data_IF_684936585065
#
_entry.id   IF_684936585065
#
_cell.length_a   1.000
_cell.length_b   1.000
_cell.length_c   1.000
_cell.angle_alpha   90.00
_cell.angle_beta   90.00
_cell.angle_gamma   90.00
#
_symmetry.space_group_name_H-M   'P 1'
#
loop_
_entity.id
_entity.type
_entity.pdbx_description
1 polymer ?
#
# COMPACT_ATOMS: atom_id res chain seq x y z
N UNK A 1 29.50 10.00 -26.21
CA UNK A 1 27.73 9.07 -26.65
C UNK A 1 26.67 9.48 -25.59
N UNK A 2 25.43 10.45 -25.78
CA UNK A 2 25.02 11.36 -24.99
C UNK A 2 23.53 9.90 -25.00
N UNK A 3 23.09 9.18 -23.63
CA UNK A 3 21.91 8.19 -23.48
C UNK A 3 21.15 9.18 -23.09
N UNK A 4 20.03 9.64 -24.26
CA UNK A 4 18.77 9.84 -24.02
C UNK A 4 17.70 9.49 -23.10
N UNK A 5 18.01 10.58 -21.93
CA UNK A 5 16.87 9.40 -20.72
C UNK A 5 15.56 9.78 -21.40
N UNK A 6 14.89 8.49 -21.41
CA UNK A 6 13.95 8.49 -21.95
C UNK A 6 12.33 9.12 -21.03
N UNK A 7 11.99 10.19 -21.08
CA UNK A 7 10.71 11.15 -20.35
C UNK A 7 9.75 10.22 -20.45
N UNK A 8 9.41 9.63 -18.92
CA UNK A 8 8.28 8.39 -18.80
C UNK A 8 7.02 9.98 -18.46
N UNK A 9 6.99 10.38 -19.21
CA UNK A 9 5.71 11.78 -19.10
C UNK A 9 4.67 10.76 -19.74
N UNK A 10 3.58 10.22 -19.33
CA UNK A 10 2.49 9.74 -20.01
C UNK A 10 2.27 10.88 -21.55
N UNK A 11 2.27 10.59 -22.37
CA UNK A 11 1.62 11.15 -23.71
C UNK A 11 0.35 11.14 -23.43
N UNK A 12 -0.46 12.05 -22.80
CA UNK A 12 -1.64 12.05 -23.17
C UNK A 12 -1.96 14.06 -23.49
N UNK A 13 -2.13 13.99 -24.83
CA UNK A 13 -2.69 15.04 -24.96
C UNK A 13 -4.21 15.97 -24.38
N UNK A 14 -3.44 17.29 -24.19
CA UNK A 14 -4.51 18.26 -23.58
C UNK A 14 -6.08 17.84 -23.19
N UNK A 15 -6.31 18.10 -21.46
CA UNK A 15 -6.96 18.89 -20.92
C UNK A 15 -6.48 19.68 -20.12
N UNK A 16 -6.59 21.02 -20.88
CA UNK A 16 -6.67 21.85 -19.73
C UNK A 16 -7.17 22.12 -18.31
N UNK A 17 -6.93 22.00 -17.00
CA UNK A 17 -7.37 22.41 -16.25
C UNK A 17 -8.50 21.41 -15.18
N UNK A 18 -7.84 20.39 -15.17
CA UNK A 18 -8.50 19.50 -13.86
C UNK A 18 -7.32 19.23 -13.20
N UNK A 19 -7.22 19.60 -11.62
CA UNK A 19 -6.36 18.88 -10.98
C UNK A 19 -6.93 16.92 -10.88
N UNK A 20 -5.84 16.46 -10.63
CA UNK A 20 -6.04 15.33 -10.72
C UNK A 20 -6.30 15.03 -9.30
N UNK A 21 -7.87 13.92 -9.44
CA UNK A 21 -8.54 13.85 -7.75
C UNK A 21 -6.57 12.91 -7.59
N UNK A 22 -6.50 13.74 -5.61
CA UNK A 22 -5.96 13.11 -5.09
C UNK A 22 -5.97 11.58 -4.75
N UNK A 23 -6.90 11.11 -4.74
CA UNK A 23 -7.81 9.54 -4.62
C UNK A 23 -8.38 8.98 -5.65
N UNK A 24 -8.31 7.55 -6.04
CA UNK A 24 -8.90 7.27 -6.88
C UNK A 24 -10.21 5.86 -6.15
N UNK A 25 -11.25 6.09 -6.31
CA UNK A 25 -11.98 5.09 -6.11
C UNK A 25 -12.74 3.75 -6.62
N UNK A 26 -12.53 3.51 -6.60
CA UNK A 26 -13.72 2.24 -7.56
C UNK A 26 -14.55 1.27 -6.26
N UNK A 27 -15.92 0.95 -6.52
CA UNK A 27 -16.49 0.56 -5.58
C UNK A 27 -17.04 -0.82 -5.76
N UNK A 28 -16.97 -1.70 -4.87
CA UNK A 28 -17.34 -3.20 -4.81
C UNK A 28 -18.70 -3.42 -3.90
N UNK A 29 -18.91 -4.20 -3.63
CA UNK A 29 -20.01 -4.48 -3.12
C UNK A 29 -19.96 -6.21 -1.80
N UNK A 30 -19.00 -6.47 -2.08
CA UNK A 30 -18.25 -7.39 -1.27
C UNK A 30 -17.70 -6.42 -0.15
N UNK A 31 -17.55 -7.68 1.35
CA UNK A 31 -17.04 -6.68 2.53
C UNK A 31 -15.18 -6.55 2.75
N UNK A 32 -14.75 -6.07 1.80
CA UNK A 32 -13.44 -6.46 1.33
C UNK A 32 -13.34 -4.92 0.90
N UNK A 33 -12.14 -4.26 1.35
CA UNK A 33 -10.99 -2.96 0.51
C UNK A 33 -10.32 -3.36 0.08
N UNK A 34 -9.37 -3.05 -0.91
CA UNK A 34 -8.02 -3.19 -0.96
C UNK A 34 -7.74 -1.51 -1.01
N UNK A 35 -6.50 -1.20 -0.21
CA UNK A 35 -6.00 -0.38 -0.38
C UNK A 35 -4.60 -0.17 -0.85
N UNK A 36 -4.16 0.68 -1.92
CA UNK A 36 -3.03 1.19 -2.54
C UNK A 36 -2.03 2.74 -2.27
N UNK A 37 -1.63 2.64 -0.98
CA UNK A 37 -1.40 4.06 -0.25
C UNK A 37 -0.08 4.46 -1.03
N UNK A 38 0.71 3.47 -1.67
CA UNK A 38 2.25 3.90 -2.24
C UNK A 38 2.73 3.58 -3.59
N UNK A 39 1.31 3.73 -4.59
CA UNK A 39 1.35 2.95 -6.02
C UNK A 39 1.45 4.46 -6.94
N UNK A 40 0.90 5.42 -6.40
CA UNK A 40 0.56 6.49 -6.77
C UNK A 40 2.34 7.50 -7.03
N UNK A 41 2.62 7.53 -8.40
CA UNK A 41 3.31 8.68 -9.26
C UNK A 41 3.27 10.08 -9.45
N UNK A 42 2.32 10.17 -9.09
CA UNK A 42 1.62 12.01 -9.56
C UNK A 42 2.81 12.58 -7.99
N UNK A 43 3.23 13.71 -8.15
CA UNK A 43 3.89 14.54 -7.06
C UNK A 43 3.29 16.12 -8.14
N UNK A 44 2.69 17.02 -7.33
CA UNK A 44 2.71 18.00 -7.42
C UNK A 44 3.79 18.82 -8.06
N UNK A 45 3.69 20.08 -9.29
CA UNK A 45 5.17 20.51 -9.74
C UNK A 45 5.32 21.27 -8.88
N UNK A 46 4.91 22.06 -7.99
CA UNK A 46 5.63 22.97 -6.77
C UNK A 46 6.38 22.14 -5.95
N UNK A 47 5.81 20.52 -6.17
CA UNK A 47 6.33 19.80 -4.55
C UNK A 47 8.06 19.09 -5.53
N UNK A 48 7.48 18.97 -6.85
CA UNK A 48 8.26 18.00 -7.64
C UNK A 48 9.58 19.05 -7.69
N UNK A 49 9.49 20.22 -8.46
CA UNK A 49 10.57 21.35 -8.09
C UNK A 49 11.75 21.57 -7.01
N UNK A 50 11.12 21.13 -5.97
CA UNK A 50 11.97 20.84 -4.52
C UNK A 50 12.46 19.64 -4.01
N UNK A 51 12.07 18.34 -5.06
CA UNK A 51 13.08 17.72 -4.82
C UNK A 51 14.48 17.33 -5.78
N UNK A 52 15.46 16.89 -5.04
CA UNK A 52 16.50 16.59 -5.96
C UNK A 52 16.53 16.05 -6.71
N UNK A 53 17.95 15.21 -7.97
CA UNK A 53 17.42 14.24 -8.49
C UNK A 53 17.52 13.16 -7.85
N UNK A 54 17.58 12.58 -7.14
CA UNK A 54 17.25 11.57 -6.67
C UNK A 54 15.61 11.07 -6.29
N UNK A 55 15.40 12.28 -5.61
CA UNK A 55 13.90 11.75 -5.01
C UNK A 55 13.16 12.43 -6.14
N UNK A 56 13.50 13.01 -7.49
CA UNK A 56 12.54 13.06 -8.93
C UNK A 56 12.65 11.39 -9.40
N UNK A 57 13.27 10.80 -8.92
CA UNK A 57 13.22 9.15 -9.51
C UNK A 57 12.26 8.41 -8.77
N UNK A 58 11.95 8.79 -7.73
CA UNK A 58 10.75 8.51 -6.95
C UNK A 58 10.66 6.88 -6.76
N UNK A 59 12.24 6.31 -6.22
CA UNK A 59 12.57 4.96 -5.96
C UNK A 59 11.98 4.09 -5.33
N UNK A 60 11.02 4.89 -4.28
CA UNK A 60 10.66 3.79 -3.11
C UNK A 60 9.13 3.71 -3.42
N UNK A 61 8.68 4.16 -4.86
CA UNK A 61 7.05 3.54 -5.18
C UNK A 61 7.35 2.37 -4.95
N UNK A 62 5.92 1.75 -4.43
CA UNK A 62 5.09 0.30 -4.61
C UNK A 62 4.38 -0.36 -6.03
N UNK A 63 5.77 0.05 -7.18
CA UNK A 63 5.79 -0.03 -8.39
C UNK A 63 5.11 -1.22 -9.34
N UNK A 64 3.63 -0.68 -9.96
CA UNK A 64 3.14 -2.26 -10.39
C UNK A 64 1.71 -2.35 -9.29
N UNK A 65 1.67 -2.05 -8.21
CA UNK A 65 0.93 -2.90 -7.27
C UNK A 65 -0.78 -2.61 -8.13
N UNK A 66 -1.39 -1.24 -8.44
CA UNK A 66 -2.58 -1.91 -9.48
C UNK A 66 -2.98 -2.77 -10.39
N UNK A 67 -1.78 -2.75 -11.31
CA UNK A 67 -1.70 -3.64 -12.55
C UNK A 67 -1.24 -5.36 -11.51
N UNK A 68 -0.57 -5.29 -10.46
CA UNK A 68 -0.43 -6.82 -9.67
C UNK A 68 -2.23 -6.83 -9.20
N UNK A 69 -2.61 -6.33 -8.76
CA UNK A 69 -3.53 -6.39 -8.37
C UNK A 69 -5.15 -6.18 -8.81
N UNK A 70 -5.14 -5.95 -10.25
CA UNK A 70 -5.99 -6.16 -11.26
C UNK A 70 -6.70 -7.14 -11.22
N UNK A 71 -7.97 -7.23 -11.11
CA UNK A 71 -8.88 -8.86 -11.97
C UNK A 71 -9.14 -10.13 -10.38
N UNK A 72 -8.01 -9.34 -9.62
CA UNK A 72 -7.67 -10.74 -8.98
C UNK A 72 -9.11 -11.31 -8.02
N UNK A 73 -10.06 -10.41 -7.45
CA UNK A 73 -11.18 -10.37 -6.46
C UNK A 73 -11.86 -9.46 -7.50
N UNK A 74 -12.99 -9.74 -8.17
CA UNK A 74 -14.37 -8.95 -8.13
C UNK A 74 -15.60 -8.55 -7.00
N UNK A 75 -15.73 -7.11 -7.29
CA UNK A 75 -16.58 -6.76 -5.94
C UNK A 75 -16.05 -6.22 -4.90
N UNK A 76 -14.95 -6.46 -5.17
CA UNK A 76 -14.01 -5.73 -3.66
C UNK A 76 -13.68 -3.88 -4.26
N UNK A 77 -14.20 -3.06 -3.11
CA UNK A 77 -13.60 -1.90 -3.47
C UNK A 77 -12.14 -1.94 -2.96
N UNK A 78 -11.60 -0.87 -4.24
CA UNK A 78 -10.41 -0.36 -4.65
C UNK A 78 -10.30 0.96 -4.18
N UNK A 79 -9.03 1.46 -3.07
CA UNK A 79 -8.90 3.08 -2.62
C UNK A 79 -7.46 3.24 -2.73
N UNK A 80 -6.86 4.25 -3.94
CA UNK A 80 -5.34 4.13 -4.46
C UNK A 80 -5.32 5.67 -4.17
N UNK A 81 -4.06 5.74 -3.52
CA UNK A 81 -3.34 6.81 -3.55
C UNK A 81 -3.05 7.72 -4.59
N UNK A 82 -3.16 8.80 -5.99
CA UNK A 82 -2.63 8.93 -7.10
C UNK A 82 -1.82 9.71 -7.16
N UNK A 83 -1.41 10.12 -5.78
CA UNK A 83 -0.09 11.14 -5.37
C UNK A 83 0.68 9.71 -4.70
N UNK A 84 2.33 10.57 -5.16
CA UNK A 84 3.75 9.95 -4.47
C UNK A 84 3.70 9.85 -3.03
N UNK A 85 4.25 9.13 -2.43
CA UNK A 85 4.73 8.83 -1.40
C UNK A 85 5.41 9.99 -0.71
N UNK A 86 6.39 10.93 -1.72
CA UNK A 86 7.66 11.74 -1.13
C UNK A 86 7.05 13.22 -0.71
N UNK A 87 5.34 12.93 -1.79
CA UNK A 87 4.60 14.01 -1.40
C UNK A 87 4.38 14.27 0.22
N UNK A 88 3.73 13.00 0.49
CA UNK A 88 3.24 13.11 2.06
C UNK A 88 3.14 11.30 2.11
N UNK A 89 3.46 10.55 3.05
CA UNK A 89 2.95 9.11 2.73
C UNK A 89 2.18 8.66 3.89
N UNK A 90 0.57 8.58 3.07
CA UNK A 90 -0.51 7.95 3.05
C UNK A 90 -0.51 6.95 4.22
N UNK A 91 0.59 6.07 4.56
CA UNK A 91 0.48 4.96 5.64
C UNK A 91 1.55 5.71 7.00
N UNK A 92 1.61 6.52 7.47
CA UNK A 92 2.13 7.30 8.47
C UNK A 92 0.95 7.79 9.31
N UNK A 93 1.55 8.03 10.25
CA UNK A 93 0.38 8.59 11.30
C UNK A 93 0.54 10.51 11.23
N UNK A 94 -0.54 10.99 10.94
CA UNK A 94 -0.78 12.33 11.13
C UNK A 94 -0.09 13.07 11.92
N UNK A 95 0.30 12.52 13.20
CA UNK A 95 0.53 13.10 14.06
C UNK A 95 1.89 13.33 14.28
N UNK A 96 2.65 12.39 13.42
CA UNK A 96 4.06 12.10 12.55
C UNK A 96 4.72 11.23 13.76
N UNK A 97 4.08 10.60 14.83
CA UNK A 97 4.40 9.29 15.68
C UNK A 97 5.34 8.27 14.74
N UNK A 98 6.45 8.09 15.02
CA UNK A 98 7.59 7.06 14.35
C UNK A 98 6.89 5.25 14.66
N UNK A 99 6.34 5.22 13.34
CA UNK A 99 5.68 3.75 13.20
C UNK A 99 5.83 2.50 13.71
N UNK A 100 7.53 2.75 14.09
CA UNK A 100 8.96 1.74 14.65
C UNK A 100 9.85 2.54 15.47
N UNK A 101 9.47 2.25 16.49
CA UNK A 101 10.02 3.33 17.55
C UNK A 101 11.98 2.69 17.70
N UNK A 102 12.84 3.01 17.57
CA UNK A 102 14.18 2.69 17.73
C UNK A 102 14.35 1.47 16.34
N UNK A 103 13.93 1.90 15.30
CA UNK A 103 14.25 1.18 13.83
C UNK A 103 14.45 2.37 12.50
N UNK A 104 15.02 2.47 11.66
CA UNK A 104 15.24 3.45 10.64
C UNK A 104 13.44 3.19 9.97
N UNK A 105 12.87 4.10 9.94
CA UNK A 105 11.86 4.03 8.71
C UNK A 105 11.89 5.81 8.53
N UNK A 106 10.84 5.88 7.28
CA UNK A 106 10.24 7.39 6.94
C UNK A 106 9.37 8.16 7.84
N UNK A 107 9.35 9.51 7.82
CA UNK A 107 8.34 10.29 8.17
C UNK A 107 7.59 10.35 7.66
N UNK A 108 6.17 11.02 8.02
CA UNK A 108 4.93 11.18 7.58
C UNK A 108 5.20 11.93 5.72
N UNK A 109 6.43 13.23 5.69
CA UNK A 109 6.91 13.73 4.73
C UNK A 109 8.44 13.24 4.58
N UNK A 110 8.57 11.68 3.95
CA UNK A 110 9.73 11.87 3.61
C UNK A 110 11.00 12.14 3.44
N UNK A 111 12.13 12.70 4.41
CA UNK A 111 13.13 13.40 4.13
C UNK A 111 14.27 12.75 3.48
N UNK A 112 14.47 11.02 3.29
CA UNK A 112 15.79 10.64 2.80
C UNK A 112 14.69 9.26 1.94
N UNK A 113 15.08 8.66 1.52
CA UNK A 113 14.93 7.50 0.60
C UNK A 113 14.75 6.52 1.60
N UNK A 114 14.45 5.08 1.30
CA UNK A 114 14.79 4.18 1.70
C UNK A 114 16.64 3.23 2.19
N UNK A 115 17.05 4.15 0.67
CA UNK A 115 18.95 3.70 1.77
C UNK A 115 19.17 5.21 2.63
N UNK A 116 18.55 5.88 3.17
CA UNK A 116 19.02 6.73 3.72
C UNK A 116 19.26 7.89 3.21
N UNK A 117 19.42 8.13 1.86
CA UNK A 117 19.61 9.30 1.49
C UNK A 117 18.94 10.60 1.08
N UNK A 118 19.44 11.68 1.04
CA UNK A 118 18.47 13.19 1.27
C UNK A 118 17.80 12.86 -0.27
N UNK A 119 16.41 13.25 -0.27
CA UNK A 119 15.51 13.49 -1.44
C UNK A 119 15.36 14.66 -1.73
N UNK A 120 15.53 16.03 -1.18
CA UNK A 120 15.32 17.25 -1.29
C UNK A 120 16.29 18.29 -1.36
N UNK A 121 15.93 19.23 -2.61
CA UNK A 121 17.16 20.15 -2.79
C UNK A 121 16.60 21.31 -1.43
N UNK A 122 14.95 21.69 -1.75
CA UNK A 122 14.61 22.22 -0.58
C UNK A 122 13.55 21.20 0.40
N UNK A 123 13.94 21.33 1.53
CA UNK A 123 12.96 20.86 2.54
C UNK A 123 11.62 21.20 2.58
N UNK A 124 10.53 20.65 2.34
CA UNK A 124 9.45 21.20 3.26
C UNK A 124 9.47 21.77 4.27
N UNK A 125 8.60 23.31 3.97
CA UNK A 125 8.10 23.80 5.79
C UNK A 125 6.75 23.33 6.16
N UNK A 126 6.64 23.72 7.15
CA UNK A 126 5.88 23.13 8.44
C UNK A 126 3.98 23.56 7.65
N UNK A 127 4.37 24.80 7.08
CA UNK A 127 2.77 25.22 6.39
C UNK A 127 2.43 24.14 4.95
N UNK A 128 3.88 23.92 4.40
CA UNK A 128 3.81 22.88 3.22
C UNK A 128 3.25 21.40 3.49
N UNK A 129 3.57 21.00 4.50
CA UNK A 129 3.47 19.65 5.36
C UNK A 129 1.82 19.85 6.12
N UNK A 130 1.78 20.84 6.42
CA UNK A 130 -0.11 20.83 7.01
C UNK A 130 -0.89 20.84 5.90
N UNK A 131 -0.90 21.89 4.48
CA UNK A 131 -1.15 21.61 3.53
C UNK A 131 -1.48 20.71 3.01
N UNK A 132 -0.79 19.51 2.61
CA UNK A 132 -0.39 18.07 2.00
C UNK A 132 -1.25 17.21 3.31
N UNK A 133 -0.98 17.07 4.08
CA UNK A 133 -1.79 16.57 4.81
C UNK A 133 -3.45 16.56 5.20
N UNK A 134 -3.97 17.87 4.59
CA UNK A 134 -5.45 18.08 4.49
C UNK A 134 -5.43 17.71 3.38
N UNK A 135 -4.90 18.34 2.09
CA UNK A 135 -5.16 18.11 0.97
C UNK A 135 -5.33 16.61 0.15
N UNK A 136 -3.92 15.56 0.77
CA UNK A 136 -3.88 14.39 0.39
C UNK A 136 -3.65 13.32 1.36
N UNK A 137 -3.27 13.58 2.68
CA UNK A 137 -3.37 12.28 3.12
C UNK A 137 -4.77 12.81 3.82
N UNK A 138 -5.53 13.38 3.82
CA UNK A 138 -6.83 13.79 4.89
C UNK A 138 -8.17 13.25 3.41
N UNK A 139 -7.39 13.61 2.09
CA UNK A 139 -8.42 13.48 1.49
C UNK A 139 -8.59 11.25 1.06
N UNK A 140 -7.41 10.83 1.34
CA UNK A 140 -7.24 9.62 1.17
C UNK A 140 -7.67 8.94 2.91
N UNK A 141 -7.73 8.88 3.49
CA UNK A 141 -8.52 8.67 4.87
C UNK A 141 -9.57 8.88 5.19
N UNK A 142 -10.30 10.26 4.53
CA UNK A 142 -11.37 10.46 4.81
C UNK A 142 -12.24 9.21 3.43
N UNK A 143 -11.93 9.31 2.32
CA UNK A 143 -12.42 8.03 1.64
C UNK A 143 -12.21 6.19 2.04
N UNK A 144 -11.21 6.12 2.38
CA UNK A 144 -11.18 4.62 3.38
C UNK A 144 -12.39 5.06 4.56
N UNK A 145 -12.32 6.34 5.38
CA UNK A 145 -13.43 5.95 6.55
C UNK A 145 -14.43 5.84 5.87
N UNK A 146 -15.15 6.23 4.67
CA UNK A 146 -16.56 6.72 4.26
C UNK A 146 -16.87 5.49 3.38
N UNK A 147 -15.90 4.43 3.14
CA UNK A 147 -16.05 2.89 2.32
C UNK A 147 -16.39 2.22 3.48
N UNK A 148 -15.54 2.17 4.66
CA UNK A 148 -15.80 1.36 5.52
C UNK A 148 -17.09 1.87 6.18
N UNK A 149 -17.56 3.39 6.57
CA UNK A 149 -19.32 3.07 6.78
C UNK A 149 -19.85 2.50 5.59
N UNK A 150 -20.12 2.83 4.42
CA UNK A 150 -21.00 2.35 3.75
C UNK A 150 -20.97 0.80 3.79
N UNK A 151 -19.77 0.33 3.95
CA UNK A 151 -19.70 -1.48 4.03
C UNK A 151 -20.73 -1.92 5.37
N UNK A 152 -20.51 -1.11 6.40
CA UNK A 152 -20.45 -1.92 7.14
C UNK A 152 -22.36 -1.53 7.92
N UNK A 153 -22.81 -0.58 7.15
CA UNK A 153 -24.38 -0.35 6.76
C UNK A 153 -25.03 -1.89 6.20
N UNK A 154 -23.97 -2.70 5.24
CA UNK A 154 -24.30 -3.98 4.62
C UNK A 154 -24.14 -4.90 5.57
N UNK A 155 -22.77 -4.71 6.24
CA UNK A 155 -22.08 -6.15 6.49
C UNK A 155 -21.45 -5.79 7.90
N UNK A 156 -21.41 -7.26 8.95
CA UNK A 156 -21.10 -7.06 10.35
C UNK A 156 -19.96 -6.79 10.04
N UNK A 157 -18.97 -7.35 9.36
CA UNK A 157 -17.41 -7.43 9.62
C UNK A 157 -16.95 -7.42 8.27
N UNK A 158 -16.06 -6.08 7.94
CA UNK A 158 -15.50 -5.63 7.14
C UNK A 158 -14.02 -5.88 7.44
N UNK A 159 -13.33 -6.29 6.12
CA UNK A 159 -11.74 -6.26 5.75
C UNK A 159 -11.30 -5.07 4.74
N UNK A 160 -10.24 -4.55 5.26
CA UNK A 160 -9.14 -3.65 4.82
C UNK A 160 -8.05 -4.52 4.38
N UNK A 161 -7.25 -4.64 3.30
CA UNK A 161 -6.49 -5.55 2.55
C UNK A 161 -5.29 -4.66 2.46
N UNK A 162 -4.39 -4.13 2.77
CA UNK A 162 -3.19 -3.42 2.50
C UNK A 162 -1.99 -3.38 1.61
N UNK A 163 -2.03 -2.93 0.43
CA UNK A 163 -1.63 -3.66 -0.65
C UNK A 163 -0.36 -2.63 -0.66
N UNK A 164 0.89 -3.55 -0.29
CA UNK A 164 2.36 -2.64 -0.20
C UNK A 164 3.21 -3.54 -1.39
N UNK A 165 4.46 -3.27 -1.61
CA UNK A 165 5.63 -3.53 -1.84
C UNK A 165 6.77 -2.87 -1.59
N UNK A 166 7.91 -3.42 -1.52
CA UNK A 166 9.26 -2.92 -1.40
C UNK A 166 10.46 -3.64 -1.75
N UNK A 167 11.28 -3.06 -2.17
CA UNK A 167 12.56 -3.68 -2.51
C UNK A 167 13.21 -5.20 -1.52
N UNK A 168 13.10 -6.03 -2.33
CA UNK A 168 13.73 -7.56 -1.12
C UNK A 168 15.21 -7.18 -0.61
N UNK A 169 15.98 -5.89 -0.80
CA UNK A 169 17.09 -5.69 0.14
C UNK A 169 17.52 -4.48 0.37
N UNK A 170 17.20 -3.90 1.32
CA UNK A 170 17.29 -2.08 1.49
C UNK A 170 18.54 -2.71 3.28
N UNK A 171 19.85 -2.69 2.92
CA UNK A 171 20.29 -2.41 4.69
C UNK A 171 19.78 -1.39 5.48
N UNK A 172 20.43 -0.38 4.87
CA UNK A 172 19.43 0.89 5.63
C UNK A 172 18.35 0.61 6.33
N UNK A 173 17.93 -0.44 6.02
CA UNK A 173 16.11 -0.43 6.59
C UNK A 173 15.58 -1.85 7.81
N UNK A 174 16.63 -2.76 6.93
CA UNK A 174 16.70 -3.88 7.72
C UNK A 174 17.84 -5.27 7.29
N UNK A 175 17.98 -6.36 7.72
CA UNK A 175 19.31 -7.04 7.59
C UNK A 175 18.89 -8.16 6.78
N UNK A 176 19.76 -8.59 5.39
CA UNK A 176 19.53 -9.73 4.39
C UNK A 176 18.39 -9.44 3.81
N UNK A 177 18.16 -10.11 3.10
CA UNK A 177 16.91 -10.34 2.15
C UNK A 177 15.28 -10.48 2.69
N UNK A 178 14.69 -9.96 2.56
CA UNK A 178 13.21 -10.24 2.97
C UNK A 178 12.87 -11.36 1.92
N UNK A 179 11.57 -12.09 3.04
CA UNK A 179 10.54 -12.64 2.33
C UNK A 179 10.03 -12.23 1.39
N UNK A 180 9.41 -13.18 0.59
CA UNK A 180 8.47 -12.41 -0.69
C UNK A 180 7.43 -12.35 -0.01
N UNK A 181 6.78 -12.50 0.59
CA UNK A 181 5.15 -12.31 0.86
C UNK A 181 5.66 -11.98 2.60
N UNK A 182 5.59 -10.80 3.31
CA UNK A 182 5.29 -10.10 4.59
C UNK A 182 4.13 -9.76 5.17
N UNK A 183 3.39 -10.52 5.66
CA UNK A 183 2.29 -10.24 6.70
C UNK A 183 2.11 -9.70 7.39
N UNK A 184 1.56 -8.45 7.85
CA UNK A 184 1.05 -7.46 8.72
C UNK A 184 -0.46 -7.70 9.50
N UNK A 185 -0.32 -8.05 10.69
CA UNK A 185 -1.39 -7.98 11.48
C UNK A 185 -1.53 -7.15 12.87
N UNK A 186 -0.71 -6.28 12.50
CA UNK A 186 -0.04 -5.38 14.12
C UNK A 186 0.08 -6.66 15.29
N UNK A 187 0.93 -7.65 15.19
CA UNK A 187 0.70 -8.86 16.26
C UNK A 187 -0.55 -9.24 16.12
N UNK A 188 -1.28 -9.37 15.39
CA UNK A 188 -2.84 -10.33 15.91
C UNK A 188 -3.86 -9.39 16.13
N UNK A 189 -3.67 -7.69 16.68
CA UNK A 189 -4.39 -6.99 17.01
C UNK A 189 -5.66 -6.05 16.10
N UNK A 190 -4.91 -6.31 14.80
CA UNK A 190 -5.79 -5.25 14.08
C UNK A 190 -7.06 -6.42 12.79
N UNK A 191 -6.49 -8.16 13.28
CA UNK A 191 -7.63 -8.97 12.67
C UNK A 191 -7.77 -9.91 13.55
N UNK A 192 -8.86 -10.70 13.47
CA UNK A 192 -9.61 -11.61 14.05
C UNK A 192 -8.75 -12.96 13.27
N UNK A 193 -7.95 -13.73 14.30
CA UNK A 193 -6.89 -14.84 14.09
C UNK A 193 -7.02 -15.57 13.22
N UNK A 194 -8.88 -16.12 12.64
CA UNK A 194 -9.28 -16.92 11.63
C UNK A 194 -9.01 -16.51 10.15
N UNK A 195 -8.83 -15.17 10.13
CA UNK A 195 -8.44 -14.49 8.57
C UNK A 195 -6.95 -14.64 8.77
N UNK A 196 -5.90 -14.34 9.88
CA UNK A 196 -4.46 -14.58 9.57
C UNK A 196 -3.95 -16.10 9.54
N UNK A 197 -4.69 -17.06 10.10
CA UNK A 197 -4.32 -18.67 10.05
C UNK A 197 -5.15 -18.68 8.34
N UNK A 198 -5.98 -18.16 7.55
CA UNK A 198 -6.32 -18.25 6.22
C UNK A 198 -5.12 -17.99 5.18
N UNK A 199 -4.78 -16.96 5.43
CA UNK A 199 -3.65 -16.60 4.75
C UNK A 199 -2.35 -17.58 5.02
N UNK A 200 -1.91 -18.14 6.49
CA UNK A 200 -1.15 -18.69 6.28
C UNK A 200 -1.39 -20.06 5.71
N UNK A 201 -3.03 -20.94 5.57
CA UNK A 201 -2.83 -21.66 4.70
C UNK A 201 -2.58 -21.51 3.33
N UNK A 202 -3.14 -20.54 3.27
CA UNK A 202 -2.71 -20.47 1.21
C UNK A 202 -1.12 -20.60 1.32
N UNK A 203 -0.43 -19.68 1.98
CA UNK A 203 1.34 -19.51 2.08
C UNK A 203 1.55 -20.91 2.17
N UNK A 204 1.46 -22.03 3.37
CA UNK A 204 1.81 -22.90 3.62
C UNK A 204 1.98 -24.24 2.11
N UNK A 205 0.47 -23.95 1.74
CA UNK A 205 -0.22 -24.88 0.32
C UNK A 205 0.91 -24.65 -0.85
N UNK A 206 1.37 -22.77 -0.75
CA UNK A 206 1.98 -22.35 -1.68
C UNK A 206 3.68 -23.12 -1.62
N UNK A 207 4.35 -23.57 -2.74
CA UNK A 207 5.64 -23.83 -2.40
C UNK A 207 6.62 -22.71 -2.91
N UNK A 208 5.89 -21.26 -3.83
CA UNK A 208 6.98 -21.23 -4.55
C UNK A 208 7.17 -19.74 -4.30
N UNK A 209 6.56 -19.28 -2.90
CA UNK A 209 6.81 -18.09 -2.12
C UNK A 209 7.45 -18.45 -0.69
N UNK A 210 8.37 -17.88 -0.27
CA UNK A 210 8.82 -17.64 1.13
C UNK A 210 7.44 -16.38 1.69
N UNK A 211 7.43 -16.99 3.14
CA UNK A 211 6.51 -16.03 3.63
C UNK A 211 6.71 -15.47 5.64
N UNK A 212 6.17 -14.58 6.00
CA UNK A 212 6.42 -14.71 7.25
C UNK A 212 5.22 -13.90 8.18
N UNK A 213 4.46 -14.04 9.22
CA UNK A 213 3.40 -13.17 9.73
C UNK A 213 4.44 -12.22 10.78
N UNK A 214 4.12 -11.03 10.53
CA UNK A 214 4.59 -9.92 11.31
C UNK A 214 5.80 -9.80 12.24
N UNK A 215 6.68 -10.22 10.82
CA UNK A 215 8.09 -10.22 10.84
C UNK A 215 8.67 -8.28 10.65
N UNK A 216 9.50 -7.81 10.16
CA UNK A 216 10.18 -6.68 9.82
C UNK A 216 8.97 -5.57 9.83
N UNK A 217 7.74 -6.54 8.86
CA UNK A 217 6.39 -5.26 8.72
C UNK A 217 5.06 -6.15 9.19
N UNK A 218 5.17 -5.25 10.40
CA UNK A 218 3.67 -5.86 11.37
C UNK A 218 2.52 -5.58 11.05
N UNK A 219 2.26 -4.20 9.77
CA UNK A 219 1.11 -3.23 9.31
C UNK A 219 1.77 -2.39 10.03
N UNK A 220 1.52 -0.67 8.76
CA UNK A 220 1.46 0.36 8.88
C UNK A 220 0.33 1.11 9.39
N UNK A 221 0.32 2.40 9.17
CA UNK A 221 -0.42 3.38 10.27
C UNK A 221 -2.75 2.87 9.73
N UNK A 222 -2.21 2.54 8.54
CA UNK A 222 -3.64 1.91 7.91
C UNK A 222 -4.23 0.83 8.56
N UNK A 223 -3.16 -0.20 9.14
CA UNK A 223 -3.59 -1.32 9.51
C UNK A 223 -3.93 -1.43 11.17
N UNK A 224 -3.22 -0.23 11.63
CA UNK A 224 -2.66 0.21 12.98
C UNK A 224 -4.30 0.73 13.44
N UNK A 225 -4.60 2.32 12.57
CA UNK A 225 -5.50 2.77 12.77
C UNK A 225 -7.10 2.30 12.56
N UNK A 226 -7.34 1.39 11.92
CA UNK A 226 -8.76 0.72 11.20
C UNK A 226 -8.85 -0.52 11.82
N UNK A 227 -7.51 -1.00 11.95
CA UNK A 227 -7.61 -2.75 12.58
C UNK A 227 -8.71 -2.46 14.14
N UNK A 228 -9.82 -2.73 13.84
CA UNK A 228 -10.29 -2.46 15.14
C UNK A 228 -11.83 -3.83 15.26
N UNK A 229 -10.91 -5.21 15.36
CA UNK A 229 -11.87 -6.32 14.92
C UNK A 229 -13.10 -6.74 16.28
N UNK A 230 -12.67 -5.93 17.35
CA UNK A 230 -14.18 -5.80 18.25
C UNK A 230 -15.15 -4.97 17.29
N UNK A 231 -14.95 -3.91 16.96
CA UNK A 231 -16.03 -2.82 16.03
C UNK A 231 -16.25 -3.48 14.92
N UNK A 232 -15.67 -4.73 14.26
CA UNK A 232 -16.24 -5.30 13.15
C UNK A 232 -15.55 -5.19 12.07
N UNK A 233 -14.23 -4.00 11.89
CA UNK A 233 -13.27 -4.17 11.06
C UNK A 233 -11.91 -4.89 11.19
N UNK A 234 -11.82 -5.30 10.01
CA UNK A 234 -10.43 -6.24 10.25
C UNK A 234 -9.24 -5.47 9.43
N UNK A 235 -7.86 -5.70 9.81
CA UNK A 235 -6.97 -4.96 8.53
C UNK A 235 -5.92 -5.88 8.53
N UNK A 236 -5.38 -5.83 7.35
CA UNK A 236 -4.40 -6.99 7.11
C UNK A 236 -3.31 -6.24 5.99
N UNK A 237 -2.25 -5.81 6.19
CA UNK A 237 -0.99 -5.37 5.35
C UNK A 237 -0.16 -6.59 4.77
N UNK A 238 -0.52 -6.61 3.05
CA UNK A 238 0.71 -7.63 2.58
C UNK A 238 1.59 -6.51 1.72
N UNK A 239 2.72 -6.90 2.08
CA UNK A 239 4.04 -6.49 1.84
C UNK A 239 4.65 -7.24 0.98
N UNK A 240 4.76 -7.31 -0.33
CA UNK A 240 5.50 -7.49 -1.03
C UNK A 240 6.92 -7.58 -1.09
N UNK A 241 7.91 -8.70 -1.40
CA UNK A 241 9.38 -8.72 -2.41
C UNK A 241 9.10 -7.84 -3.75
N UNK A 242 9.65 -6.85 -4.24
CA UNK A 242 9.46 -6.50 -5.05
C UNK A 242 10.12 -7.55 -6.33
N UNK A 243 11.02 -8.03 -6.04
CA UNK A 243 11.87 -9.42 -6.70
C UNK A 243 10.85 -10.40 -7.29
N UNK A 244 9.63 -10.83 -6.47
CA UNK A 244 8.51 -11.43 -7.31
C UNK A 244 7.88 -11.01 -8.37
N UNK A 245 8.18 -9.83 -8.44
CA UNK A 245 7.12 -9.96 -9.82
C UNK A 245 7.99 -8.16 -11.20
N UNK A 246 9.20 -8.15 -10.36
CA UNK A 246 10.01 -7.22 -11.35
C UNK A 246 11.01 -7.85 -11.78
N UNK A 247 11.14 -7.71 -13.03
CA UNK A 247 12.81 -7.96 -13.72
C UNK A 247 14.03 -7.87 -13.18
N UNK A 248 13.98 -6.33 -12.39
CA UNK A 248 15.06 -5.52 -11.44
C UNK A 248 14.27 -4.41 -10.64
N UNK A 249 14.28 -4.54 -9.48
CA UNK A 249 14.24 -3.53 -8.59
C UNK A 249 15.23 -2.37 -8.32
N UNK A 250 15.21 -1.74 -9.68
CA UNK A 250 15.96 -0.53 -9.95
C UNK A 250 15.37 -0.39 -11.25
N UNK A 251 15.67 1.36 -11.59
CA UNK A 251 15.06 1.68 -12.69
C UNK A 251 15.34 0.91 -14.09
N UNK A 252 14.48 0.86 -14.79
CA UNK A 252 13.09 1.17 -15.12
C UNK A 252 12.15 0.81 -14.39
N UNK A 253 12.04 -0.41 -12.99
CA UNK A 253 11.60 -0.89 -12.58
C UNK A 253 10.62 -1.82 -13.33
N UNK A 254 11.18 -2.63 -14.29
CA UNK A 254 9.92 -3.13 -15.52
C UNK A 254 9.00 -4.60 -14.71
N UNK A 255 8.23 -4.23 -15.58
CA UNK A 255 7.28 -5.35 -14.54
C UNK A 255 7.89 -6.96 -15.64
N UNK A 256 8.12 -7.78 -14.99
CA UNK A 256 7.90 -9.42 -15.43
C UNK A 256 6.38 -10.07 -15.09
N UNK A 257 5.70 -10.54 -16.63
CA UNK A 257 4.63 -10.72 -16.54
C UNK A 257 4.72 -12.35 -15.62
N UNK A 258 5.68 -12.93 -16.49
CA UNK A 258 5.56 -14.23 -16.30
C UNK A 258 5.64 -14.48 -14.48
N UNK A 259 6.43 -13.75 -13.89
CA UNK A 259 6.86 -14.24 -12.75
C UNK A 259 5.73 -13.38 -11.72
N UNK A 260 4.84 -11.99 -12.28
CA UNK A 260 4.19 -11.57 -11.57
C UNK A 260 2.60 -12.77 -11.95
N UNK A 261 2.28 -13.57 -12.95
CA UNK A 261 1.20 -14.50 -13.08
C UNK A 261 1.39 -15.44 -11.97
N UNK A 262 2.61 -16.34 -12.00
CA UNK A 262 2.40 -17.15 -10.45
C UNK A 262 2.74 -16.35 -9.66
N UNK A 263 2.69 -14.91 -8.80
CA UNK A 263 2.54 -14.30 -7.66
C UNK A 263 0.81 -13.66 -7.60
N UNK A 264 0.30 -13.52 -8.75
CA UNK A 264 -0.92 -13.10 -8.82
C UNK A 264 -2.06 -14.56 -8.68
N UNK A 265 -1.48 -15.62 -9.13
CA UNK A 265 -2.23 -16.88 -8.85
C UNK A 265 -2.60 -17.07 -7.07
N UNK A 266 -0.83 -17.12 -6.28
CA UNK A 266 -0.95 -16.97 -4.75
C UNK A 266 -1.80 -16.23 -4.25
N UNK A 267 -1.23 -14.75 -4.79
CA UNK A 267 -2.35 -12.94 -4.32
C UNK A 267 -4.37 -13.91 -4.18
N UNK A 268 -4.29 -14.33 -5.29
CA UNK A 268 -5.81 -14.66 -5.47
C UNK A 268 -6.19 -15.46 -4.99
N UNK A 269 -5.75 -16.47 -4.59
CA UNK A 269 -6.37 -17.21 -3.71
C UNK A 269 -6.38 -17.15 -2.13
N UNK A 270 -5.11 -15.88 -2.03
CA UNK A 270 -5.12 -15.80 -0.37
C UNK A 270 -6.25 -14.79 -0.35
N UNK A 271 -6.83 -13.97 -1.59
CA UNK A 271 -7.78 -12.94 -1.45
C UNK A 271 -9.22 -13.85 -1.49
N UNK A 272 -9.50 -14.52 -2.09
CA UNK A 272 -10.68 -15.29 -2.01
C UNK A 272 -10.95 -15.95 -0.74
N UNK A 273 -9.62 -16.78 0.22
CA UNK A 273 -9.92 -17.64 1.48
C UNK A 273 -10.53 -16.44 2.27
N UNK A 274 -10.05 -14.92 2.52
CA UNK A 274 -10.02 -13.59 3.12
C UNK A 274 -11.96 -13.43 3.27
N UNK A 275 -11.90 -13.49 1.72
CA UNK A 275 -13.80 -12.89 1.25
C UNK A 275 -14.40 -13.99 1.50
N UNK A 276 -14.04 -15.27 1.66
CA UNK A 276 -14.86 -16.59 2.25
C UNK A 276 -15.20 -16.31 3.69
N UNK A 277 -14.12 -16.20 4.33
CA UNK A 277 -13.68 -15.85 5.78
C UNK A 277 -14.53 -14.83 6.02
N UNK A 278 -14.72 -13.34 5.80
CA UNK A 278 -15.23 -12.28 6.26
C UNK A 278 -17.09 -12.44 5.73
N UNK A 279 -17.52 -12.79 4.58
CA UNK A 279 -18.40 -13.38 4.09
C UNK A 279 -19.41 -13.78 5.38
N UNK A 280 -18.46 -15.34 5.81
CA UNK A 280 -18.99 -16.33 6.73
C UNK A 280 -18.98 -15.62 8.35
N UNK A 281 -18.31 -14.78 8.83
CA UNK A 281 -18.66 -13.70 9.53
C UNK A 281 -19.56 -12.69 9.94
N UNK A 282 -19.63 -12.23 8.54
CA UNK A 282 -20.74 -11.00 8.30
C UNK A 282 -22.29 -11.95 8.11
N UNK A 283 -22.63 -13.20 7.55
CA UNK A 283 -23.98 -13.93 7.39
C UNK A 283 -24.32 -14.30 8.85
N UNK A 284 -23.61 -14.49 10.08
CA UNK A 284 -23.97 -14.84 11.13
C UNK A 284 -25.37 -13.98 12.06
N UNK A 285 -25.95 -13.55 11.75
CA UNK A 285 -26.35 -12.28 12.08
C UNK A 285 -28.45 -12.59 12.38
N UNK A 286 -28.03 -13.53 11.80
CA UNK A 286 -29.65 -14.10 11.07
C UNK A 286 -30.35 -15.17 12.53
N UNK A 287 -29.58 -15.37 13.52
CA UNK A 287 -29.73 -16.21 14.61
C UNK A 287 -29.75 -16.03 15.70
N UNK A 288 -30.29 -14.81 16.32
CA UNK A 288 -30.13 -14.37 17.58
C UNK A 288 -31.52 -13.53 17.89
#
# INVERSE_FOLDING_TARGET
>A
MATSFVNLRPTSSCLIGSAMDAVFVSRGERPIILTQPHSGTYVPEEIYTQLNSLGQQLLDTDWHIPKLYEGLIEGATIIRANFNRYAIDANRDPQGRPLYPGQNSTELVPLTSFDGKEIWANKPSEGDIKNRLLNLHGAYHKAISREIDSLKQKFREVLIYDCHSIRSTIPYLFDGRLPDLNIGSNSGAACASDLALAIERVCKRSSEFSYVMNGRFKGGWTTRHYGRPKQGVHAIQMELSQACYLKKERPPFEYDDKRANILRETLANILQELVICIENKSSKRVES
#
